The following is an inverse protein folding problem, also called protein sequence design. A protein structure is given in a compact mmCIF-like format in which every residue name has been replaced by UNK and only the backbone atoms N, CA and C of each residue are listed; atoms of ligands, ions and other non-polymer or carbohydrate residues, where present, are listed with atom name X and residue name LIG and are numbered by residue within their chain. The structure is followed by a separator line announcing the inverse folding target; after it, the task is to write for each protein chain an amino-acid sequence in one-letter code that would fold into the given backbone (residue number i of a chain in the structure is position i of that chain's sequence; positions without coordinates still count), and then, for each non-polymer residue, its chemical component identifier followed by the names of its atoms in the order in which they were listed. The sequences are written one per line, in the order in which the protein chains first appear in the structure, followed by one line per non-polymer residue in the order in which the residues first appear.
data_IF_185055278918
#
_entry.id   IF_185055278918
#
_cell.length_a   1.000
_cell.length_b   1.000
_cell.length_c   1.000
_cell.angle_alpha   90.00
_cell.angle_beta   90.00
_cell.angle_gamma   90.00
#
_symmetry.space_group_name_H-M   'P 1'
#
loop_
_entity.id
_entity.type
_entity.pdbx_description
1 polymer ?
#
# COMPACT_ATOMS: atom_id res chain seq x y z
N UNK A 1 42.11 -5.01 -39.85
CA UNK A 1 41.19 -4.21 -39.11
C UNK A 1 40.04 -3.91 -39.89
N UNK A 2 39.42 -4.77 -39.82
CA UNK A 2 37.69 -5.11 -40.48
C UNK A 2 37.25 -5.88 -40.13
N UNK A 3 37.09 -6.28 -38.35
CA UNK A 3 36.45 -7.72 -37.43
C UNK A 3 35.72 -7.01 -36.61
N UNK A 4 35.83 -5.89 -36.11
CA UNK A 4 35.11 -5.35 -34.72
C UNK A 4 34.21 -4.30 -34.86
N UNK A 5 33.23 -4.27 -35.94
CA UNK A 5 32.29 -2.89 -35.89
C UNK A 5 30.91 -4.29 -36.17
N UNK A 6 31.10 -5.45 -36.99
CA UNK A 6 29.95 -6.11 -36.69
C UNK A 6 29.59 -7.11 -35.16
N UNK A 7 29.88 -6.60 -33.97
CA UNK A 7 29.40 -7.11 -32.72
C UNK A 7 28.55 -6.47 -31.98
N UNK A 8 28.50 -5.14 -32.46
CA UNK A 8 27.67 -4.13 -31.79
C UNK A 8 26.62 -3.65 -32.51
N UNK A 9 26.41 -3.80 -33.49
CA UNK A 9 24.97 -3.67 -34.33
C UNK A 9 23.88 -4.55 -34.38
N UNK A 10 24.64 -5.94 -33.73
CA UNK A 10 23.36 -7.22 -33.52
C UNK A 10 22.82 -7.01 -32.40
N UNK A 11 23.94 -6.71 -31.39
CA UNK A 11 23.42 -6.61 -29.67
C UNK A 11 22.27 -5.45 -29.46
N UNK A 12 22.26 -4.48 -30.00
CA UNK A 12 21.30 -3.50 -30.00
C UNK A 12 20.10 -3.89 -31.29
N UNK A 13 19.94 -4.82 -31.73
CA UNK A 13 18.90 -5.39 -32.56
C UNK A 13 18.20 -6.42 -31.88
N UNK A 14 19.17 -6.96 -31.41
CA UNK A 14 18.33 -7.80 -30.10
C UNK A 14 17.27 -7.29 -29.11
N UNK A 15 18.32 -6.55 -28.41
CA UNK A 15 17.62 -5.44 -27.44
C UNK A 15 16.42 -4.83 -28.10
N UNK A 16 16.26 -4.22 -28.87
CA UNK A 16 15.22 -3.33 -29.54
C UNK A 16 13.89 -4.37 -30.31
N UNK A 17 14.29 -5.48 -30.64
CA UNK A 17 13.32 -6.93 -30.68
C UNK A 17 12.90 -7.55 -29.59
N UNK A 18 13.83 -7.69 -28.40
CA UNK A 18 13.21 -8.22 -27.15
C UNK A 18 12.20 -7.31 -26.70
N UNK A 19 12.20 -5.91 -26.32
CA UNK A 19 11.38 -5.08 -26.16
C UNK A 19 10.35 -4.66 -27.27
N UNK A 20 9.90 -4.74 -28.03
CA UNK A 20 8.75 -5.02 -29.33
C UNK A 20 8.34 -6.81 -29.03
N UNK A 21 8.92 -7.43 -28.49
CA UNK A 21 8.11 -8.85 -28.44
C UNK A 21 7.45 -8.90 -26.80
N UNK A 22 7.91 -8.29 -26.06
CA UNK A 22 7.24 -7.89 -24.40
C UNK A 22 5.86 -7.47 -24.62
N UNK A 23 6.00 -5.99 -25.79
CA UNK A 23 5.07 -5.33 -26.14
C UNK A 23 4.03 -5.59 -26.50
N UNK A 24 4.40 -6.87 -27.50
CA UNK A 24 3.55 -6.92 -28.72
C UNK A 24 2.19 -8.52 -28.09
N UNK A 25 2.94 -9.16 -26.75
CA UNK A 25 2.49 -9.94 -25.93
C UNK A 25 1.29 -10.05 -25.12
N UNK A 26 1.17 -8.45 -24.60
CA UNK A 26 0.26 -8.25 -23.97
C UNK A 26 -1.05 -7.99 -24.91
N UNK A 27 -1.91 -8.66 -25.66
CA UNK A 27 -3.13 -8.93 -25.98
C UNK A 27 -3.98 -9.77 -24.91
N UNK A 28 -4.48 -9.18 -23.44
CA UNK A 28 -5.42 -9.95 -23.04
C UNK A 28 -6.82 -9.65 -23.00
N UNK A 29 -7.29 -10.72 -23.15
CA UNK A 29 -8.76 -10.53 -23.28
C UNK A 29 -9.40 -9.71 -22.15
N UNK A 30 -9.83 -9.02 -22.17
CA UNK A 30 -10.69 -7.95 -21.34
C UNK A 30 -11.75 -8.47 -20.48
N UNK A 31 -11.30 -9.18 -19.73
CA UNK A 31 -12.32 -9.97 -18.18
C UNK A 31 -12.18 -9.14 -17.39
N UNK A 32 -12.58 -8.19 -16.61
CA UNK A 32 -12.07 -7.64 -15.36
C UNK A 32 -12.50 -9.10 -14.30
N UNK A 33 -12.86 -10.16 -14.64
CA UNK A 33 -13.26 -11.31 -13.79
C UNK A 33 -13.31 -12.76 -14.22
N UNK A 34 -12.67 -13.31 -14.54
CA UNK A 34 -12.89 -14.49 -14.90
C UNK A 34 -13.99 -15.81 -14.04
N UNK A 35 -15.54 -15.82 -14.95
CA UNK A 35 -16.20 -16.93 -14.25
C UNK A 35 -15.27 -18.24 -14.28
N UNK A 36 -15.38 -18.81 -13.54
CA UNK A 36 -15.05 -20.33 -13.62
C UNK A 36 -15.93 -21.26 -13.88
N UNK A 37 -17.08 -21.19 -12.67
CA UNK A 37 -18.57 -21.70 -12.61
C UNK A 37 -19.79 -20.43 -12.23
N UNK A 38 -20.97 -20.76 -12.64
CA UNK A 38 -22.10 -19.89 -11.51
C UNK A 38 -21.53 -19.50 -10.85
N UNK A 39 -21.08 -19.68 -9.59
CA UNK A 39 -20.74 -19.73 -8.50
C UNK A 39 -19.35 -18.91 -7.97
N UNK A 40 -18.07 -19.73 -8.78
CA UNK A 40 -16.91 -19.46 -8.60
C UNK A 40 -16.36 -18.40 -9.72
N UNK A 41 -16.02 -17.47 -9.25
CA UNK A 41 -14.72 -16.27 -9.95
C UNK A 41 -13.14 -15.96 -9.70
N UNK A 42 -12.65 -15.91 -10.39
CA UNK A 42 -11.09 -15.37 -10.38
C UNK A 42 -11.14 -14.39 -10.79
N UNK A 43 -10.30 -13.42 -9.85
CA UNK A 43 -9.84 -11.79 -10.34
C UNK A 43 -8.22 -11.77 -9.72
N UNK A 44 -7.74 -10.95 -10.63
CA UNK A 44 -6.40 -10.01 -10.46
C UNK A 44 -6.19 -8.92 -10.99
N UNK A 45 -5.54 -8.59 -9.99
CA UNK A 45 -4.38 -7.03 -10.31
C UNK A 45 -3.29 -7.48 -10.19
N UNK A 46 -2.23 -6.59 -10.86
CA UNK A 46 -0.78 -6.61 -10.66
C UNK A 46 -0.46 -4.95 -10.94
N UNK A 47 1.05 -4.37 -10.35
CA UNK A 47 1.59 -3.72 -10.95
C UNK A 47 3.21 -3.74 -10.95
N UNK A 48 3.34 -3.34 -12.44
CA UNK A 48 5.11 -3.71 -12.25
C UNK A 48 5.83 -2.22 -12.54
N UNK A 49 6.54 -2.24 -11.52
CA UNK A 49 7.25 -0.60 -11.30
C UNK A 49 8.63 -1.09 -11.34
N UNK A 50 9.24 0.40 -11.99
CA UNK A 50 10.46 0.74 -11.85
C UNK A 50 10.75 2.26 -10.96
N UNK A 51 11.35 2.17 -9.92
CA UNK A 51 11.23 3.39 -8.82
C UNK A 51 13.09 3.40 -8.55
N UNK A 52 13.40 4.87 -8.36
CA UNK A 52 14.79 5.42 -7.77
C UNK A 52 14.65 6.72 -7.42
N UNK A 53 15.69 6.36 -6.44
CA UNK A 53 15.65 7.80 -5.60
C UNK A 53 17.63 8.58 -6.07
N UNK A 54 17.41 9.44 -5.36
CA UNK A 54 18.63 10.32 -5.45
C UNK A 54 19.57 10.42 -4.62
N UNK A 55 18.75 9.30 -3.29
CA UNK A 55 19.73 9.41 -1.97
C UNK A 55 20.06 7.97 -1.77
N UNK A 56 21.51 8.15 -1.38
CA UNK A 56 21.94 6.78 -0.62
C UNK A 56 20.45 6.14 0.56
N UNK A 57 20.47 7.34 1.49
CA UNK A 57 19.15 6.31 2.30
C UNK A 57 18.08 6.06 2.11
N UNK A 58 17.68 4.71 2.39
CA UNK A 58 16.40 3.85 1.50
C UNK A 58 15.29 4.80 1.94
N UNK A 59 14.08 5.39 1.05
CA UNK A 59 13.14 5.57 1.32
C UNK A 59 11.93 4.73 1.41
N UNK A 60 10.49 5.16 1.64
CA UNK A 60 9.44 4.57 2.24
C UNK A 60 9.98 2.83 3.01
N UNK A 61 9.74 3.04 4.53
CA UNK A 61 9.79 1.82 4.80
C UNK A 61 9.25 0.29 4.25
N UNK A 62 10.05 -0.66 4.16
CA UNK A 62 9.53 -1.71 3.64
C UNK A 62 9.76 -1.95 2.15
N UNK A 63 10.35 -0.76 1.21
CA UNK A 63 10.43 -0.64 0.13
C UNK A 63 11.83 -0.39 -0.16
N UNK A 64 13.03 0.27 0.33
CA UNK A 64 14.17 0.34 0.51
C UNK A 64 14.57 0.89 -1.01
N UNK A 65 13.78 2.34 -1.24
CA UNK A 65 14.08 2.37 -2.78
C UNK A 65 15.03 3.73 -2.29
N UNK A 66 16.59 3.34 -3.14
CA UNK A 66 17.41 4.06 -2.94
C UNK A 66 18.03 4.91 -4.43
N UNK A 67 19.08 5.12 -3.66
CA UNK A 67 19.94 5.87 -5.64
C UNK A 67 20.16 4.89 -6.86
N UNK A 68 20.01 3.10 -6.29
CA UNK A 68 19.87 1.78 -7.26
C UNK A 68 18.56 1.84 -7.54
N UNK A 69 18.46 1.50 -9.00
CA UNK A 69 17.41 1.09 -10.10
C UNK A 69 16.49 -0.17 -9.16
N UNK A 70 15.63 0.20 -8.66
CA UNK A 70 14.58 -0.94 -8.32
C UNK A 70 13.64 -1.36 -8.63
N UNK A 71 13.27 -2.68 -9.30
CA UNK A 71 12.07 -2.91 -10.15
C UNK A 71 11.10 -3.80 -9.45
N UNK A 72 11.76 -4.48 -8.28
CA UNK A 72 10.68 -5.29 -7.76
C UNK A 72 10.03 -4.49 -5.82
N UNK A 73 10.62 -3.41 -5.95
CA UNK A 73 10.19 -2.52 -4.53
C UNK A 73 8.61 -1.71 -4.65
N UNK A 74 7.96 -1.47 -5.77
CA UNK A 74 6.67 -1.21 -5.87
C UNK A 74 5.76 -2.69 -6.47
N UNK A 75 7.00 -3.48 -6.97
CA UNK A 75 5.93 -4.48 -7.97
C UNK A 75 5.11 -5.60 -7.04
N UNK A 76 3.68 -5.43 -7.23
CA UNK A 76 2.57 -5.94 -6.63
C UNK A 76 2.20 -7.02 -7.57
N UNK A 77 1.37 -7.71 -7.40
CA UNK A 77 0.82 -9.27 -7.70
C UNK A 77 -0.74 -9.51 -6.90
N UNK A 78 -1.31 -9.45 -7.00
CA UNK A 78 -2.49 -10.24 -6.43
C UNK A 78 -3.65 -11.38 -6.97
N UNK A 79 -4.21 -12.41 -6.56
CA UNK A 79 -5.05 -12.99 -6.74
C UNK A 79 -6.20 -13.35 -6.20
N UNK A 80 -7.35 -13.35 -6.36
CA UNK A 80 -8.85 -13.54 -5.50
C UNK A 80 -9.10 -14.19 -6.11
N UNK A 81 -10.01 -15.31 -5.41
CA UNK A 81 -11.33 -16.36 -5.38
C UNK A 81 -12.20 -16.05 -4.58
N UNK A 82 -13.65 -15.92 -5.41
CA UNK A 82 -14.92 -15.77 -4.42
C UNK A 82 -15.80 -16.49 -5.14
N UNK A 83 -16.32 -17.31 -4.27
CA UNK A 83 -17.14 -18.53 -4.38
C UNK A 83 -18.45 -17.93 -3.40
N UNK A 84 -19.72 -17.46 -4.30
CA UNK A 84 -20.83 -17.10 -3.86
C UNK A 84 -21.64 -18.67 -3.84
N UNK A 85 -22.75 -18.69 -2.39
CA UNK A 85 -23.60 -20.19 -2.53
C UNK A 85 -25.37 -19.04 -1.87
N UNK A 86 -26.11 -19.04 -2.27
CA UNK A 86 -27.08 -18.05 -1.96
C UNK A 86 -26.38 -16.67 -1.26
N UNK A 87 -26.72 -16.51 -0.07
CA UNK A 87 -26.87 -15.44 0.75
C UNK A 87 -24.84 -15.24 1.58
N UNK A 88 -24.12 -16.43 0.94
CA UNK A 88 -23.02 -16.80 1.77
C UNK A 88 -21.69 -16.23 0.56
N UNK A 89 -21.06 -15.90 0.82
CA UNK A 89 -19.81 -15.53 0.21
C UNK A 89 -18.67 -16.16 0.94
N UNK A 90 -17.50 -16.81 0.15
CA UNK A 90 -16.37 -17.25 0.72
C UNK A 90 -14.88 -16.97 -0.13
N UNK A 91 -14.20 -15.72 0.45
CA UNK A 91 -13.62 -15.15 -0.54
C UNK A 91 -11.75 -15.32 0.21
N UNK A 92 -10.68 -15.17 -0.80
CA UNK A 92 -9.55 -15.66 -0.47
C UNK A 92 -8.32 -14.53 -1.57
N UNK A 93 -7.76 -13.94 -1.02
CA UNK A 93 -6.92 -12.99 -1.59
C UNK A 93 -5.24 -13.47 -1.22
N UNK A 94 -4.57 -14.05 -2.24
CA UNK A 94 -3.42 -13.50 -2.42
C UNK A 94 -2.53 -12.57 -3.02
N UNK A 95 -1.43 -11.77 -2.48
CA UNK A 95 -0.60 -11.29 -2.98
C UNK A 95 0.93 -11.14 -2.78
N UNK A 96 1.46 -10.91 -3.36
CA UNK A 96 3.30 -10.40 -3.80
C UNK A 96 2.80 -8.80 -3.39
N UNK A 97 3.60 -8.55 -2.10
CA UNK A 97 3.07 -7.21 -1.33
C UNK A 97 4.47 -6.40 -1.96
N UNK A 98 4.37 -4.88 -2.46
CA UNK A 98 5.64 -4.44 -2.11
C UNK A 98 6.54 -4.64 -1.36
N UNK A 99 6.52 -4.79 -0.09
CA UNK A 99 6.89 -5.04 1.23
C UNK A 99 7.99 -6.75 0.79
N UNK A 100 7.31 -7.43 0.33
CA UNK A 100 7.64 -9.14 0.12
C UNK A 100 8.76 -8.74 -1.05
N UNK A 101 8.99 -7.75 -1.50
CA UNK A 101 10.02 -7.99 -2.94
C UNK A 101 9.87 -9.37 -3.46
N UNK A 102 10.98 -9.94 -3.88
CA UNK A 102 10.61 -11.08 -4.97
C UNK A 102 10.40 -12.19 -3.84
N UNK A 103 10.00 -12.63 -2.73
CA UNK A 103 9.87 -13.26 -1.52
C UNK A 103 8.01 -14.38 -1.64
N UNK A 104 7.64 -14.97 -0.73
CA UNK A 104 6.39 -15.45 -0.84
C UNK A 104 5.50 -14.81 -0.88
N UNK A 105 4.21 -15.25 -1.37
CA UNK A 105 3.43 -14.33 -1.72
C UNK A 105 2.54 -14.16 0.13
N UNK A 106 1.90 -13.95 0.19
CA UNK A 106 0.97 -13.02 1.71
C UNK A 106 -0.57 -13.48 1.19
N UNK A 107 -1.54 -14.13 2.33
CA UNK A 107 -2.32 -13.98 2.18
C UNK A 107 -3.12 -13.12 3.03
N UNK A 108 -3.88 -11.91 1.96
CA UNK A 108 -4.18 -10.84 2.50
C UNK A 108 -5.78 -10.78 3.34
N UNK A 109 -6.29 -11.54 2.32
CA UNK A 109 -7.52 -11.86 3.46
C UNK A 109 -8.01 -13.58 3.05
N UNK A 110 -8.81 -14.13 3.88
CA UNK A 110 -9.54 -15.24 4.08
C UNK A 110 -10.50 -15.03 4.80
N UNK A 111 -11.71 -15.20 4.23
CA UNK A 111 -12.93 -14.82 5.38
C UNK A 111 -14.10 -15.45 3.96
N UNK A 112 -15.17 -15.93 5.47
CA UNK A 112 -16.67 -16.53 4.82
C UNK A 112 -17.73 -14.66 5.29
N UNK A 113 -18.38 -14.85 4.59
CA UNK A 113 -19.76 -13.74 5.08
C UNK A 113 -21.25 -14.02 4.53
N UNK A 114 -21.65 -13.35 5.07
CA UNK A 114 -23.68 -13.84 5.11
C UNK A 114 -23.91 -12.65 5.39
N UNK A 115 -24.50 -12.53 4.03
CA UNK A 115 -25.36 -11.35 3.99
C UNK A 115 -27.03 -11.71 3.91
N UNK A 116 -27.84 -10.21 5.06
CA UNK A 116 -29.08 -10.36 5.36
C UNK A 116 -29.93 -8.93 5.14
N UNK A 117 -30.58 -9.01 4.23
CA UNK A 117 -31.09 -7.86 3.70
C UNK A 117 -29.74 -6.05 3.29
N UNK A 118 -29.54 -5.16 4.56
CA UNK A 118 -28.64 -4.61 4.24
C UNK A 118 -27.91 -4.77 5.02
N UNK A 119 -27.57 -6.02 5.82
CA UNK A 119 -26.32 -5.99 7.12
C UNK A 119 -25.77 -7.61 6.17
N UNK A 120 -24.22 -7.59 5.75
CA UNK A 120 -23.24 -8.22 6.15
C UNK A 120 -22.32 -8.69 6.94
N UNK A 121 -22.34 -9.85 7.32
CA UNK A 121 -21.64 -10.58 8.27
C UNK A 121 -20.63 -11.06 7.87
N UNK A 122 -18.83 -10.83 8.36
CA UNK A 122 -17.59 -11.39 7.52
C UNK A 122 -16.98 -11.89 9.08
N UNK A 123 -16.56 -13.34 8.90
CA UNK A 123 -15.70 -13.78 10.02
C UNK A 123 -14.75 -14.14 9.08
N UNK A 124 -13.19 -14.59 9.84
CA UNK A 124 -12.01 -14.64 9.11
C UNK A 124 -10.62 -13.37 9.18
N UNK A 125 -9.90 -13.70 8.21
CA UNK A 125 -8.29 -12.72 7.80
C UNK A 125 -9.47 -11.70 6.99
N UNK A 126 -9.36 -10.30 7.56
CA UNK A 126 -9.80 -9.09 7.20
C UNK A 126 -8.99 -8.18 6.97
N UNK A 127 -8.84 -7.45 6.15
CA UNK A 127 -8.25 -5.92 5.94
C UNK A 127 -9.03 -4.98 7.10
N UNK A 128 -7.73 -3.82 7.73
CA UNK A 128 -8.17 -3.38 8.90
C UNK A 128 -9.07 -2.25 8.07
N UNK A 129 -9.90 -1.42 8.36
CA UNK A 129 -10.88 -0.42 7.19
C UNK A 129 -10.41 0.85 7.72
N UNK A 130 -9.16 1.33 8.00
CA UNK A 130 -9.24 2.51 8.63
C UNK A 130 -8.88 3.49 7.66
N UNK A 131 -8.67 3.51 6.61
CA UNK A 131 -8.12 4.46 5.54
C UNK A 131 -9.64 4.88 3.76
N UNK A 132 -9.36 5.60 3.56
CA UNK A 132 -10.33 5.80 2.48
C UNK A 132 -9.93 4.31 1.27
N UNK A 133 -8.92 4.08 1.13
CA UNK A 133 -8.68 2.93 0.25
C UNK A 133 -8.35 1.53 1.00
N UNK A 134 -7.73 1.41 2.43
CA UNK A 134 -7.71 0.13 2.77
C UNK A 134 -8.01 -1.16 2.03
N UNK A 135 -8.69 -1.62 2.04
CA UNK A 135 -9.91 -2.80 1.39
C UNK A 135 -8.96 -2.84 -0.13
N UNK A 136 -8.39 -1.92 -0.67
CA UNK A 136 -8.08 -2.13 -2.10
C UNK A 136 -6.07 -0.75 -2.51
N UNK A 137 -5.98 -0.98 -1.30
CA UNK A 137 -4.27 -0.19 -1.08
C UNK A 137 -3.45 -0.83 -1.92
N UNK A 138 -3.41 -2.10 -2.77
CA UNK A 138 -2.68 -3.22 -3.39
C UNK A 138 -2.97 -3.04 -4.89
N UNK A 139 -4.46 -2.33 -5.13
CA UNK A 139 -5.08 -2.29 -6.33
C UNK A 139 -4.47 -1.15 -7.43
N UNK A 140 -3.12 -1.15 -7.64
CA UNK A 140 -2.84 0.33 -8.46
C UNK A 140 -3.83 0.72 -9.59
N UNK A 141 -4.63 -0.03 -10.29
CA UNK A 141 -5.85 0.54 -11.07
C UNK A 141 -6.76 1.34 -10.56
N UNK A 142 -7.07 1.08 -9.12
CA UNK A 142 -8.31 1.58 -8.12
C UNK A 142 -8.14 2.88 -7.99
N UNK A 143 -6.97 3.88 -7.63
CA UNK A 143 -6.66 4.96 -7.45
C UNK A 143 -5.73 5.32 -8.60
N UNK A 144 -5.44 6.81 -7.91
CA UNK A 144 -4.82 8.22 -9.45
C UNK A 144 -3.44 7.50 -9.35
N UNK A 145 -2.85 7.85 -8.14
CA UNK A 145 -1.47 7.74 -7.64
C UNK A 145 -0.81 6.43 -7.95
N UNK A 146 0.51 6.51 -8.50
CA UNK A 146 1.21 5.21 -8.45
C UNK A 146 1.26 4.43 -7.02
N UNK A 147 1.44 4.72 -6.20
CA UNK A 147 1.10 4.11 -4.93
C UNK A 147 0.31 5.12 -3.83
N UNK A 148 -0.53 4.57 -3.10
CA UNK A 148 -1.13 5.19 -2.17
C UNK A 148 -0.35 6.32 -1.44
N UNK A 149 -0.42 7.12 -0.56
CA UNK A 149 0.09 8.48 0.10
C UNK A 149 1.08 7.79 1.31
N UNK A 150 2.38 7.81 1.16
CA UNK A 150 3.17 7.11 2.38
C UNK A 150 2.79 7.96 3.61
N UNK A 151 2.69 9.24 3.68
CA UNK A 151 2.26 10.26 5.28
C UNK A 151 0.81 9.55 5.95
N UNK A 152 -0.16 9.12 5.33
CA UNK A 152 -1.09 8.40 5.90
C UNK A 152 -0.87 6.66 5.82
N UNK A 153 -0.97 6.14 4.74
CA UNK A 153 -0.82 5.03 4.62
C UNK A 153 0.36 3.82 5.45
N UNK A 154 1.42 4.57 5.63
CA UNK A 154 2.51 4.16 6.17
C UNK A 154 2.84 4.30 7.71
N UNK A 155 1.95 4.94 8.04
CA UNK A 155 1.44 5.87 9.85
C UNK A 155 1.31 4.22 10.63
N UNK A 156 0.86 3.28 10.24
CA UNK A 156 0.24 2.16 10.56
C UNK A 156 1.16 1.06 10.53
N UNK A 157 2.80 0.64 10.41
CA UNK A 157 3.40 0.26 9.78
C UNK A 157 2.85 -1.18 10.88
N UNK A 158 2.55 -2.50 9.83
CA UNK A 158 2.15 -3.85 10.23
C UNK A 158 0.90 -4.35 10.90
N UNK A 159 0.09 -3.02 11.36
CA UNK A 159 -0.93 -3.48 11.68
C UNK A 159 -2.27 -3.06 10.53
N UNK A 160 -2.32 -3.30 9.36
CA UNK A 160 -2.61 -3.52 8.22
C UNK A 160 -4.11 -4.94 7.83
N UNK A 161 -4.57 -5.98 8.78
CA UNK A 161 -5.23 -7.13 8.77
C UNK A 161 -5.62 -7.06 10.14
N UNK A 162 -6.60 -7.81 10.28
CA UNK A 162 -7.29 -8.39 11.44
C UNK A 162 -7.41 -9.97 11.39
N UNK A 163 -7.61 -10.96 12.38
CA UNK A 163 -8.36 -12.33 11.86
C UNK A 163 -9.41 -11.96 13.06
N UNK A 164 -10.78 -12.29 12.35
CA UNK A 164 -11.24 -11.23 13.86
C UNK A 164 -12.96 -11.73 12.78
N UNK A 165 -14.22 -10.64 13.38
CA UNK A 165 -15.45 -10.62 13.08
C UNK A 165 -15.46 -9.21 12.57
N UNK A 166 -16.20 -8.20 11.51
CA UNK A 166 -16.49 -6.99 11.25
C UNK A 166 -18.31 -7.67 10.71
N UNK A 167 -19.21 -6.43 10.95
CA UNK A 167 -20.66 -6.24 10.44
C UNK A 167 -20.28 -5.08 9.63
N UNK A 168 -20.73 -4.96 8.41
CA UNK A 168 -21.15 -4.38 7.42
C UNK A 168 -22.50 -4.25 7.14
N UNK A 169 -23.46 -2.60 7.99
CA UNK A 169 -24.18 -2.21 7.55
C UNK A 169 -24.53 -1.17 7.13
N UNK A 170 -25.14 -0.98 5.72
CA UNK A 170 -25.84 -0.10 4.24
C UNK A 170 -27.18 0.43 5.07
N UNK A 171 -27.15 1.80 5.09
CA UNK A 171 -28.60 2.36 5.35
C UNK A 171 -28.85 3.81 4.40
N UNK A 172 -29.66 3.50 3.55
CA UNK A 172 -29.91 4.74 2.65
C UNK A 172 -30.59 5.48 3.29
N UNK A 173 -29.87 6.81 3.46
CA UNK A 173 -30.62 8.12 4.05
C UNK A 173 -31.44 8.74 2.84
N UNK A 174 -31.40 8.43 1.64
CA UNK A 174 -32.49 8.72 0.85
C UNK A 174 -31.71 8.66 -0.77
N UNK A 175 -32.39 8.52 -1.78
CA UNK A 175 -32.16 7.80 -3.06
C UNK A 175 -30.58 8.24 -3.59
N UNK A 176 -29.57 9.13 -3.06
CA UNK A 176 -28.34 9.32 -3.76
C UNK A 176 -27.38 9.77 -2.40
N UNK A 177 -27.80 9.39 -1.13
CA UNK A 177 -27.64 9.16 -0.04
C UNK A 177 -27.07 7.92 0.98
N UNK A 178 -26.02 7.12 1.16
CA UNK A 178 -25.56 6.32 1.57
C UNK A 178 -24.55 5.95 3.07
N UNK A 179 -25.21 5.72 4.19
CA UNK A 179 -24.24 5.19 5.10
C UNK A 179 -23.71 4.23 5.25
N UNK A 180 -22.51 4.03 5.66
CA UNK A 180 -22.36 2.48 5.42
C UNK A 180 -21.39 2.35 7.40
N UNK A 181 -21.89 1.28 8.06
CA UNK A 181 -20.88 1.35 9.41
C UNK A 181 -20.61 -0.11 9.23
N UNK A 182 -19.33 -0.03 9.67
CA UNK A 182 -18.19 -1.52 9.87
C UNK A 182 -17.71 -1.27 11.02
N UNK A 183 -18.17 -1.95 12.58
CA UNK A 183 -17.58 -2.08 13.10
C UNK A 183 -17.25 -3.50 13.31
N UNK A 184 -15.64 -3.54 14.00
CA UNK A 184 -14.66 -5.04 13.70
C UNK A 184 -14.20 -4.93 15.36
N UNK A 185 -13.81 -6.25 15.44
CA UNK A 185 -13.26 -7.10 16.19
C UNK A 185 -12.02 -8.00 15.90
N UNK A 186 -11.02 -7.75 16.35
CA UNK A 186 -9.97 -8.76 15.71
C UNK A 186 -8.95 -9.21 17.12
N UNK A 187 -8.29 -10.39 16.78
CA UNK A 187 -7.57 -11.31 17.53
C UNK A 187 -6.44 -11.37 16.38
N UNK A 188 -5.34 -11.88 17.33
CA UNK A 188 -4.15 -12.66 16.70
C UNK A 188 -3.49 -12.75 15.20
N UNK A 189 -3.21 -11.45 15.30
CA UNK A 189 -2.50 -11.46 13.54
C UNK A 189 -1.50 -10.88 13.78
N UNK A 190 -0.29 -11.35 13.07
CA UNK A 190 1.41 -11.27 13.30
C UNK A 190 1.95 -10.53 11.66
N UNK A 191 2.40 -9.69 12.06
CA UNK A 191 2.95 -9.07 10.55
C UNK A 191 4.44 -8.73 10.93
N UNK A 192 5.20 -8.75 9.92
CA UNK A 192 6.53 -8.34 10.17
C UNK A 192 6.80 -7.17 9.22
N UNK A 193 7.56 -6.25 9.49
CA UNK A 193 8.31 -5.12 8.89
C UNK A 193 9.75 -5.04 9.14
N UNK A 194 10.67 -5.08 8.04
CA UNK A 194 11.86 -4.47 7.82
C UNK A 194 12.14 -3.40 7.29
N UNK A 195 13.22 -2.44 8.21
CA UNK A 195 13.33 -1.21 8.57
C UNK A 195 14.95 -1.15 7.81
N UNK A 196 15.28 -1.62 7.79
CA UNK A 196 16.68 -1.66 7.20
C UNK A 196 17.27 -3.18 7.09
N UNK A 197 18.62 -3.45 6.44
CA UNK A 197 19.11 -4.63 6.08
C UNK A 197 19.21 -5.41 7.42
N UNK A 198 19.69 -5.02 8.41
CA UNK A 198 19.96 -5.28 9.64
C UNK A 198 18.71 -5.41 10.70
N UNK A 199 17.87 -4.92 10.44
CA UNK A 199 17.14 -4.75 11.18
C UNK A 199 15.62 -5.07 10.80
N UNK A 200 14.91 -5.76 11.68
CA UNK A 200 13.58 -6.02 10.90
C UNK A 200 12.62 -5.97 12.73
N UNK A 201 11.22 -5.21 12.04
CA UNK A 201 10.03 -5.58 13.55
C UNK A 201 9.13 -6.45 13.25
N UNK A 202 8.82 -7.40 14.19
CA UNK A 202 7.62 -8.51 14.50
C UNK A 202 6.45 -7.33 14.96
N UNK A 203 5.59 -7.40 14.72
CA UNK A 203 4.44 -6.85 15.54
C UNK A 203 2.96 -8.24 15.15
N UNK A 204 2.66 -8.60 16.50
CA UNK A 204 2.12 -9.44 16.86
C UNK A 204 0.70 -8.74 17.76
N UNK A 205 -0.68 -8.60 17.24
CA UNK A 205 -1.43 -7.80 17.27
C UNK A 205 -1.97 -8.96 18.73
N UNK A 206 -2.39 -8.66 19.83
CA UNK A 206 -3.22 -9.30 20.48
C UNK A 206 -4.68 -9.19 20.19
N UNK A 207 -5.33 -8.15 20.61
CA UNK A 207 -6.53 -7.77 19.91
C UNK A 207 -6.70 -6.29 19.04
N UNK A 208 -7.72 -6.36 18.79
CA UNK A 208 -8.52 -5.07 18.17
C UNK A 208 -9.71 -4.80 18.05
N UNK A 209 -9.70 -3.64 18.44
CA UNK A 209 -11.73 -3.12 18.18
C UNK A 209 -11.32 -1.74 17.02
N UNK A 210 -12.63 -1.56 16.47
CA UNK A 210 -12.86 -0.61 15.92
C UNK A 210 -14.32 -0.40 15.20
N UNK A 211 -14.32 0.69 14.76
CA UNK A 211 -15.44 1.63 13.75
C UNK A 211 -15.03 2.22 12.27
N UNK A 212 -15.25 1.65 11.13
CA UNK A 212 -15.74 2.51 10.03
C UNK A 212 -16.55 3.69 9.51
N UNK A 213 -16.85 4.64 9.41
CA UNK A 213 -18.15 5.35 9.25
C UNK A 213 -17.71 5.32 7.45
N UNK A 214 -18.43 5.28 6.39
CA UNK A 214 -18.77 5.99 5.00
C UNK A 214 -19.67 6.31 4.90
N UNK A 215 -19.77 7.93 4.36
CA UNK A 215 -20.74 8.40 3.98
C UNK A 215 -20.74 8.55 2.53
N UNK A 216 -21.30 7.96 1.69
CA UNK A 216 -21.13 8.44 0.15
C UNK A 216 -22.46 9.03 -0.54
N UNK A 217 -22.13 9.47 -1.60
CA UNK A 217 -23.15 10.08 -2.39
C UNK A 217 -22.54 9.95 -3.62
N UNK A 218 -23.39 10.96 -4.76
CA UNK A 218 -23.02 10.82 -6.32
C UNK A 218 -22.03 11.64 -6.93
N UNK A 219 -21.50 12.32 -5.99
CA UNK A 219 -19.85 12.90 -6.15
C UNK A 219 -19.40 12.53 -4.98
N UNK A 220 -19.26 12.78 -4.01
CA UNK A 220 -18.65 12.48 -2.86
C UNK A 220 -18.41 11.36 -1.39
N UNK A 221 -17.21 10.78 -1.09
CA UNK A 221 -17.37 9.80 -0.12
C UNK A 221 -16.66 10.47 0.89
N UNK A 222 -17.14 10.61 2.14
CA UNK A 222 -16.50 10.45 3.29
C UNK A 222 -15.87 9.23 4.24
N UNK A 223 -14.99 9.48 5.08
CA UNK A 223 -14.53 7.97 5.61
C UNK A 223 -14.26 8.67 7.08
N UNK A 224 -14.39 8.30 8.40
CA UNK A 224 -14.30 8.81 9.64
C UNK A 224 -14.48 6.93 10.24
N UNK A 225 -13.15 6.45 10.73
CA UNK A 225 -12.58 5.34 11.39
C UNK A 225 -11.66 5.98 12.61
N UNK A 226 -11.83 4.89 13.58
CA UNK A 226 -11.11 4.44 14.89
C UNK A 226 -11.13 3.26 14.98
N UNK A 227 -9.41 2.92 15.85
CA UNK A 227 -9.09 1.82 16.02
C UNK A 227 -8.88 1.83 17.36
N UNK A 228 -9.02 0.75 17.94
CA UNK A 228 -7.81 0.59 19.12
C UNK A 228 -7.28 -0.98 19.38
N UNK A 229 -6.15 -0.85 19.52
CA UNK A 229 -5.30 -2.15 19.31
C UNK A 229 -4.19 -2.56 20.72
N UNK A 230 -4.11 -3.26 21.05
CA UNK A 230 -3.04 -3.52 21.55
C UNK A 230 -2.06 -4.85 21.03
N UNK A 231 -0.45 -4.51 21.12
CA UNK A 231 0.07 -5.28 20.36
C UNK A 231 1.35 -5.77 21.12
N UNK A 232 1.98 -6.69 20.87
CA UNK A 232 3.82 -6.98 20.83
C UNK A 232 4.32 -6.59 19.90
N UNK A 233 5.74 -6.09 20.05
CA UNK A 233 6.63 -5.66 19.46
C UNK A 233 7.77 -6.57 19.71
N UNK A 234 8.24 -6.96 18.36
CA UNK A 234 9.75 -7.08 18.66
C UNK A 234 10.48 -6.73 17.95
N UNK A 235 11.93 -5.99 17.79
CA UNK A 235 12.73 -5.83 17.28
C UNK A 235 14.05 -6.60 17.05
N UNK A 236 14.24 -6.73 15.83
CA UNK A 236 15.23 -7.98 15.43
C UNK A 236 16.46 -6.93 14.80
N UNK A 237 17.71 -7.07 15.76
CA UNK A 237 18.66 -6.50 15.03
C UNK A 237 19.96 -8.00 14.72
N UNK A 238 19.67 -7.76 13.10
CA UNK A 238 20.93 -8.84 13.06
C UNK A 238 22.45 -8.10 12.77
N UNK A 239 23.64 -9.29 12.64
CA UNK A 239 24.65 -8.72 12.82
C UNK A 239 25.03 -7.41 13.79
N UNK A 240 24.31 -7.96 14.77
CA UNK A 240 24.52 -6.75 16.24
C UNK A 240 25.77 -7.01 16.59
N UNK A 241 26.86 -6.40 16.98
CA UNK A 241 28.27 -6.55 17.48
C UNK A 241 27.71 -6.69 19.23
N UNK A 242 28.27 -8.56 19.81
CA UNK A 242 27.60 -8.53 20.77
C UNK A 242 29.00 -9.40 21.72
N UNK A 243 29.69 -8.47 22.60
CA UNK A 243 30.70 -8.80 23.25
C UNK A 243 30.62 -9.98 23.86
N UNK A 244 32.00 -10.73 23.38
CA UNK A 244 32.23 -11.88 24.42
C UNK A 244 33.01 -11.84 25.20
N UNK A 245 32.88 -12.59 26.80
CA UNK A 245 33.82 -12.03 28.00
C UNK A 245 35.25 -12.37 27.32
N UNK A 246 36.57 -11.87 27.11
CA UNK A 246 38.03 -12.07 27.24
C UNK A 246 38.37 -12.56 25.87
N UNK A 247 37.12 -12.41 24.53
CA UNK A 247 37.57 -12.90 23.16
C UNK A 247 36.93 -11.94 22.41
N UNK A 248 36.98 -10.16 22.60
CA UNK A 248 36.25 -9.15 21.54
C UNK A 248 34.96 -9.23 21.82
N UNK A 249 34.78 -8.89 20.07
CA UNK A 249 32.41 -9.14 19.97
C UNK A 249 32.41 -9.79 18.57
N UNK A 250 31.65 -10.61 18.68
CA UNK A 250 30.81 -11.16 17.64
C UNK A 250 29.96 -10.71 16.95
N UNK A 251 29.65 -10.78 15.45
CA UNK A 251 28.46 -10.65 15.17
C UNK A 251 27.31 -11.62 15.47
N UNK A 252 26.18 -10.90 16.09
CA UNK A 252 24.73 -12.39 16.56
C UNK A 252 23.75 -11.11 16.16
N UNK A 253 22.39 -11.85 16.52
CA UNK A 253 21.25 -11.33 16.39
C UNK A 253 20.78 -11.27 18.03
N UNK A 254 20.20 -9.51 18.31
CA UNK A 254 19.28 -8.99 19.73
C UNK A 254 18.08 -9.20 18.92
N UNK A 255 17.16 -9.66 19.76
CA UNK A 255 15.91 -9.21 20.04
C UNK A 255 15.09 -8.99 21.23
N UNK A 256 15.37 -7.39 20.97
CA UNK A 256 14.63 -6.49 21.75
C UNK A 256 13.04 -6.67 21.67
N UNK A 257 11.93 -7.24 22.55
CA UNK A 257 10.98 -7.09 22.47
C UNK A 257 9.94 -6.33 24.26
N UNK A 258 9.33 -5.54 23.55
CA UNK A 258 7.94 -4.83 23.99
C UNK A 258 6.77 -5.47 24.02
N UNK A 259 6.12 -5.76 25.03
CA UNK A 259 4.72 -6.23 25.01
C UNK A 259 3.59 -5.21 25.70
N UNK A 260 2.70 -5.65 25.41
CA UNK A 260 1.56 -5.03 26.01
C UNK A 260 1.35 -3.24 25.13
N UNK A 261 1.83 -3.24 24.02
CA UNK A 261 1.60 -2.07 23.75
C UNK A 261 0.68 -1.87 23.62
N UNK A 262 0.05 -0.06 23.47
CA UNK A 262 -1.62 0.02 23.07
C UNK A 262 -0.83 0.83 21.61
N UNK A 263 -2.21 1.05 20.92
CA UNK A 263 -2.30 2.28 19.68
C UNK A 263 -4.12 2.54 19.70
N UNK A 264 -4.19 3.81 19.57
CA UNK A 264 -5.52 4.24 19.19
C UNK A 264 -5.37 5.06 18.10
N UNK A 265 -5.91 5.47 16.92
CA UNK A 265 -5.93 5.71 15.86
C UNK A 265 -7.73 6.53 15.31
N UNK A 266 -7.65 7.71 14.89
CA UNK A 266 -8.72 8.28 14.81
C UNK A 266 -7.99 8.67 12.68
N UNK A 267 -8.82 8.50 12.06
CA UNK A 267 -8.72 8.83 10.69
C UNK A 267 -9.79 9.58 9.88
N UNK A 268 -9.71 10.64 9.75
CA UNK A 268 -10.81 11.32 8.70
C UNK A 268 -10.11 11.69 7.41
N UNK A 269 -11.05 10.86 6.42
CA UNK A 269 -10.80 11.11 4.66
C UNK A 269 -12.09 11.55 4.04
N UNK A 270 -11.81 12.83 2.96
CA UNK A 270 -12.90 13.19 2.36
C UNK A 270 -12.33 12.70 0.62
N UNK A 271 -13.55 12.59 0.06
CA UNK A 271 -13.12 12.60 -1.65
C UNK A 271 -14.03 13.17 -2.39
N UNK A 272 -13.87 14.28 -3.46
CA UNK A 272 -14.68 15.06 -4.23
C UNK A 272 -14.74 14.96 -5.41
N UNK A 273 -15.50 14.54 -6.54
CA UNK A 273 -15.16 14.40 -8.02
C UNK A 273 -16.82 15.53 -8.26
N UNK A 274 -15.66 17.04 -8.96
CA UNK A 274 -16.24 18.15 -9.87
C UNK A 274 -15.96 18.14 -11.05
N UNK A 275 -17.07 17.38 -12.05
CA UNK A 275 -16.46 16.91 -13.29
C UNK A 275 -15.55 15.98 -13.92
N UNK A 276 -14.41 17.15 -14.19
CA UNK A 276 -12.97 16.82 -14.53
C UNK A 276 -11.92 16.63 -13.57
N UNK A 277 -12.59 16.84 -12.19
CA UNK A 277 -11.83 17.36 -11.10
C UNK A 277 -11.67 16.56 -9.92
N UNK A 278 -10.93 15.61 -9.63
CA UNK A 278 -11.10 15.28 -8.17
C UNK A 278 -10.30 15.78 -6.92
N UNK A 279 -10.71 15.64 -6.21
CA UNK A 279 -10.13 16.46 -4.87
C UNK A 279 -10.16 15.38 -4.02
N UNK A 280 -8.95 14.88 -3.26
CA UNK A 280 -9.07 14.03 -2.12
C UNK A 280 -8.36 14.67 -0.90
N UNK A 281 -8.85 14.49 0.31
CA UNK A 281 -8.31 14.78 1.24
C UNK A 281 -7.88 13.73 2.62
N UNK A 282 -7.21 12.98 3.18
CA UNK A 282 -6.72 12.40 4.55
C UNK A 282 -5.87 12.53 5.59
N UNK A 283 -6.53 12.47 6.46
CA UNK A 283 -5.54 12.75 7.70
C UNK A 283 -5.52 11.45 8.82
N UNK A 284 -5.07 11.28 9.62
CA UNK A 284 -4.82 10.40 10.72
C UNK A 284 -3.97 10.97 12.12
N UNK A 285 -4.64 10.55 13.25
CA UNK A 285 -3.78 10.78 14.58
C UNK A 285 -4.00 9.85 15.29
N UNK A 286 -2.79 9.19 15.84
CA UNK A 286 -2.38 8.47 17.20
C UNK A 286 -1.75 8.65 17.92
N UNK A 287 -1.48 7.32 18.76
CA UNK A 287 -0.39 7.48 19.84
C UNK A 287 0.92 7.50 19.60
N UNK A 288 1.34 7.44 18.27
CA UNK A 288 2.38 7.32 17.79
C UNK A 288 2.92 8.60 16.79
N UNK A 289 2.00 9.11 15.83
CA UNK A 289 1.93 10.25 14.93
C UNK A 289 0.67 10.81 14.28
N UNK A 290 1.14 12.04 13.75
CA UNK A 290 -0.38 12.25 13.18
C UNK A 290 0.12 12.60 11.79
N UNK A 291 -0.51 12.57 10.72
CA UNK A 291 -0.23 12.92 8.90
C UNK A 291 -1.66 13.03 8.57
N UNK A 292 -1.39 14.02 7.66
CA UNK A 292 -2.12 14.29 6.50
C UNK A 292 -1.50 14.49 4.97
N UNK A 293 -2.30 14.37 4.18
CA UNK A 293 -2.14 14.69 2.89
C UNK A 293 -3.53 15.13 1.99
N UNK A 294 -3.31 16.32 0.83
CA UNK A 294 -4.30 16.52 0.28
C UNK A 294 -4.00 16.48 -1.72
N UNK A 295 -4.93 15.85 -2.37
CA UNK A 295 -4.67 15.37 -3.51
C UNK A 295 -5.39 16.01 -4.46
N UNK A 296 -5.14 16.34 -5.67
CA UNK A 296 -5.90 17.09 -6.83
C UNK A 296 -5.51 16.10 -8.15
N UNK A 297 -6.38 15.83 -9.08
CA UNK A 297 -6.68 15.19 -10.41
C UNK A 297 -7.18 15.81 -11.39
N UNK A 298 -7.08 15.94 -12.65
CA UNK A 298 -7.30 16.51 -13.53
C UNK A 298 -7.81 15.60 -14.65
N UNK A 299 -9.10 14.90 -15.34
CA UNK A 299 -9.41 14.04 -16.02
C UNK A 299 -9.10 14.71 -17.37
N UNK A 300 -8.47 14.56 -18.45
CA UNK A 300 -7.83 15.19 -19.54
C UNK A 300 -8.62 13.58 -20.38
N UNK A 301 -9.58 13.01 -20.29
CA UNK A 301 -9.72 11.94 -21.31
C UNK A 301 -8.69 10.52 -21.00
N UNK A 302 -7.69 10.22 -21.54
CA UNK A 302 -7.18 9.22 -21.64
C UNK A 302 -5.59 9.20 -20.57
N UNK A 303 -5.65 11.17 -20.14
CA UNK A 303 -4.33 11.42 -19.35
C UNK A 303 -5.11 12.16 -17.88
N UNK A 304 -4.19 11.93 -16.71
CA UNK A 304 -4.75 12.12 -15.62
C UNK A 304 -3.45 12.59 -14.75
N UNK A 305 -3.22 14.02 -15.00
CA UNK A 305 -2.20 15.01 -14.18
C UNK A 305 -2.58 14.81 -13.04
N UNK A 306 -1.94 14.68 -11.98
CA UNK A 306 -2.49 15.06 -10.75
C UNK A 306 -1.24 15.44 -9.83
N UNK A 307 -1.74 15.97 -8.44
CA UNK A 307 -0.55 16.93 -7.89
C UNK A 307 -0.94 16.12 -6.31
N UNK A 308 0.01 15.46 -5.02
CA UNK A 308 -0.24 15.20 -3.83
C UNK A 308 0.78 15.73 -3.32
N UNK A 309 0.39 16.55 -1.89
CA UNK A 309 0.96 17.29 -0.71
C UNK A 309 1.01 16.15 0.46
N UNK A 310 1.43 16.06 1.57
CA UNK A 310 1.30 15.93 2.82
C UNK A 310 2.12 15.85 3.69
N UNK A 311 2.04 15.90 5.12
CA UNK A 311 2.96 16.06 6.15
C UNK A 311 3.00 15.22 7.10
N UNK A 312 3.77 14.76 8.04
CA UNK A 312 4.30 13.97 9.03
C UNK A 312 4.51 14.57 10.10
N UNK A 313 4.14 14.22 11.81
CA UNK A 313 4.25 14.74 12.53
C UNK A 313 4.42 13.29 13.20
N UNK A 314 5.95 13.88 14.24
CA UNK A 314 5.92 12.75 15.68
C UNK A 314 4.54 12.88 16.71
N UNK A 315 4.46 12.33 17.86
CA UNK A 315 3.59 12.20 19.17
C UNK A 315 3.75 13.37 19.67
N UNK A 316 4.85 14.32 19.38
CA UNK A 316 4.88 15.93 20.02
C UNK A 316 4.74 16.82 19.09
N UNK A 317 4.03 16.52 18.16
CA UNK A 317 3.28 17.35 17.01
C UNK A 317 4.68 17.90 16.53
N UNK A 318 5.63 17.73 16.45
CA UNK A 318 6.92 18.04 15.65
C UNK A 318 6.54 17.81 14.29
N UNK A 319 7.01 18.67 13.21
CA UNK A 319 7.01 18.25 11.85
C UNK A 319 8.30 16.72 11.78
N UNK A 320 8.36 15.74 11.22
CA UNK A 320 9.01 14.79 10.87
C UNK A 320 9.46 15.01 9.37
N UNK A 321 8.15 15.62 8.96
CA UNK A 321 8.21 14.73 7.18
C UNK A 321 7.48 15.71 6.36
N UNK A 322 7.57 15.88 5.31
CA UNK A 322 6.54 16.23 3.76
C UNK A 322 7.28 15.46 2.88
N UNK A 323 6.34 15.73 1.85
CA UNK A 323 6.66 15.29 0.36
C UNK A 323 5.63 16.19 -0.73
N UNK A 324 5.92 16.44 -1.78
CA UNK A 324 5.01 17.30 -3.06
C UNK A 324 5.51 15.49 -4.05
N UNK A 325 4.38 15.58 -4.59
CA UNK A 325 4.18 14.50 -5.49
C UNK A 325 3.59 15.21 -6.77
N UNK A 326 4.28 14.80 -8.04
CA UNK A 326 3.87 15.29 -9.17
C UNK A 326 3.56 14.27 -10.09
N UNK A 327 2.09 13.80 -10.87
CA UNK A 327 2.66 12.81 -12.07
C UNK A 327 1.06 12.52 -12.95
N UNK A 328 1.65 11.84 -13.89
CA UNK A 328 0.62 11.50 -15.14
C UNK A 328 0.60 10.28 -15.08
N UNK A 329 -1.05 9.87 -15.00
CA UNK A 329 -1.39 8.59 -15.57
C UNK A 329 -1.87 8.65 -17.11
N UNK A 330 -1.67 7.72 -17.58
CA UNK A 330 -2.39 7.31 -18.72
C UNK A 330 -3.24 6.03 -18.74
N UNK A 331 -4.36 6.00 -19.19
CA UNK A 331 -5.03 5.14 -19.37
C UNK A 331 -5.34 4.22 -20.34
N UNK A 332 -4.61 3.39 -20.69
CA UNK A 332 -4.20 2.45 -22.08
C UNK A 332 -5.45 1.88 -22.51
N UNK A 333 -6.23 1.48 -21.27
CA UNK A 333 -7.55 0.96 -21.70
C UNK A 333 -7.58 0.64 -20.14
N UNK A 334 -9.18 0.16 -20.20
CA UNK A 334 -10.02 0.80 -18.75
C UNK A 334 -9.79 -0.31 -17.74
N UNK A 335 -8.62 -1.41 -18.08
CA UNK A 335 -8.36 -2.38 -17.25
C UNK A 335 -6.50 -1.71 -17.10
N UNK A 336 -6.27 -1.34 -17.90
CA UNK A 336 -4.63 -1.38 -17.75
C UNK A 336 -4.24 0.66 -18.26
N UNK A 337 -3.44 0.79 -16.73
CA UNK A 337 -2.55 1.98 -16.43
C UNK A 337 -0.92 2.22 -16.84
N UNK A 338 -0.80 3.58 -16.91
CA UNK A 338 0.74 3.54 -16.71
C UNK A 338 0.55 4.75 -15.81
N UNK A 339 1.70 4.81 -14.97
CA UNK A 339 1.63 6.27 -13.87
C UNK A 339 3.37 6.15 -14.12
N UNK A 340 3.48 7.37 -14.14
CA UNK A 340 4.71 8.43 -14.36
C UNK A 340 4.96 9.56 -13.34
N UNK A 341 5.89 9.78 -12.17
CA UNK A 341 6.08 10.50 -11.16
C UNK A 341 7.41 11.12 -10.48
N UNK A 342 7.25 11.89 -10.57
CA UNK A 342 8.10 12.37 -9.27
C UNK A 342 7.78 12.90 -8.25
N UNK A 343 8.23 11.93 -6.96
CA UNK A 343 8.19 12.90 -5.61
C UNK A 343 9.36 13.50 -5.20
N UNK A 344 9.28 14.68 -4.41
CA UNK A 344 10.35 15.03 -3.44
C UNK A 344 9.58 15.42 -1.92
N UNK A 345 10.88 14.59 -1.29
CA UNK A 345 11.02 14.15 -0.04
C UNK A 345 11.55 15.18 0.90
N UNK A 346 11.33 15.60 2.19
CA UNK A 346 12.13 16.21 2.98
C UNK A 346 11.76 16.04 4.71
N UNK A 347 13.31 15.54 5.07
CA UNK A 347 13.16 15.19 6.66
C UNK A 347 13.33 16.24 7.23
N UNK A 348 12.61 16.63 8.85
CA UNK A 348 12.78 17.36 9.78
C UNK A 348 13.69 17.23 11.06
N UNK A 349 13.68 18.10 11.48
CA UNK A 349 14.68 17.65 13.06
C UNK A 349 15.47 16.60 13.49
N UNK A 350 16.15 16.02 12.60
CA UNK A 350 16.99 14.84 12.63
C UNK A 350 16.17 13.64 12.80
N UNK A 351 14.30 13.61 12.53
CA UNK A 351 13.93 12.60 12.02
C UNK A 351 14.12 11.82 11.10
N UNK A 352 13.36 10.77 10.88
CA UNK A 352 13.45 9.82 10.06
C UNK A 352 12.47 10.34 8.43
N UNK A 353 11.29 10.76 8.95
CA UNK A 353 10.59 11.06 7.75
C UNK A 353 9.91 10.28 6.96
N UNK A 354 9.89 10.15 5.90
CA UNK A 354 9.74 9.28 4.88
C UNK A 354 11.13 7.81 4.36
N UNK A 355 11.81 8.57 5.44
CA UNK A 355 13.40 7.61 5.09
C UNK A 355 13.21 6.93 6.30
N UNK A 356 13.94 4.71 5.81
CA UNK A 356 13.83 4.53 6.37
C UNK A 356 15.03 4.53 8.02
N UNK A 357 15.51 5.58 7.99
CA UNK A 357 16.30 5.90 8.68
C UNK A 357 16.93 7.60 8.66
N UNK A 358 17.31 8.42 9.58
CA UNK A 358 17.57 9.61 9.49
C UNK A 358 18.62 10.00 8.93
N UNK A 359 18.33 10.44 7.85
CA UNK A 359 19.37 10.72 6.52
C UNK A 359 20.28 11.72 6.58
N UNK A 360 21.67 11.54 6.05
CA UNK A 360 22.45 12.49 5.93
C UNK A 360 22.04 13.82 5.17
N UNK A 361 21.59 13.89 4.13
CA UNK A 361 20.64 14.43 3.39
C UNK A 361 19.19 14.19 3.74
N UNK A 362 18.92 15.43 4.16
CA UNK A 362 17.16 15.51 4.55
C UNK A 362 16.31 15.31 3.31
N UNK A 363 16.67 15.74 2.24
CA UNK A 363 16.15 15.92 0.75
C UNK A 363 16.33 14.38 -0.22
N UNK A 364 15.41 14.17 -0.93
CA UNK A 364 15.41 13.25 -2.03
C UNK A 364 14.31 13.14 -2.82
N UNK A 365 14.46 13.31 -4.40
CA UNK A 365 13.73 12.89 -5.16
C UNK A 365 13.39 11.52 -5.89
N UNK A 366 12.45 10.84 -5.90
CA UNK A 366 11.79 9.62 -6.02
C UNK A 366 11.23 9.57 -7.52
N UNK A 367 11.94 8.89 -8.24
CA UNK A 367 11.21 8.41 -9.42
C UNK A 367 11.04 7.47 -9.85
N UNK A 368 9.71 7.23 -10.24
CA UNK A 368 8.32 6.05 -10.70
C UNK A 368 7.95 6.04 -11.99
N UNK A 369 8.24 4.97 -12.55
CA UNK A 369 7.45 4.52 -13.54
C UNK A 369 6.53 2.86 -13.03
N UNK A 370 5.00 2.85 -13.30
CA UNK A 370 4.71 1.96 -12.92
C UNK A 370 3.54 1.54 -13.95
N UNK A 371 3.33 0.41 -14.39
CA UNK A 371 2.17 -0.24 -15.25
C UNK A 371 1.45 -0.85 -14.33
N UNK A 372 -0.08 -0.85 -14.44
CA UNK A 372 -1.01 -1.15 -13.47
C UNK A 372 -1.76 -2.01 -14.15
N UNK A 373 -2.98 -2.89 -14.01
CA UNK A 373 -3.77 -3.64 -14.49
C UNK A 373 -4.73 -4.61 -13.64
N UNK A 374 -5.44 -4.76 -14.29
CA UNK A 374 -6.69 -5.80 -13.59
C UNK A 374 -7.01 -6.81 -14.27
N UNK A 375 -7.74 -8.03 -14.18
CA UNK A 375 -8.31 -9.22 -14.74
C UNK A 375 -9.40 -9.95 -14.33
#
# INVERSE_FOLDING_TARGET
MLMFFMSSVRRNEMKRSLLAVLISSVAFPSLATVELTDNLSLSGFGSIAWAQSDNETSLLVNRFIDDDSCFDCDTTFGLQLDYFYQAFRASVQVVKRPQDHWSEPKVEWAYLAYTYNNVEIRGGRLRLPVFLISEYNYVGQAFTTARPPNEVYDSILGITAYDGLSVRWNYDLNENVMITAMPFVGYGYSSDVTISEDTDISIDTNHSAGLNLTLSGDNYRWNFAYLNAEYDQTTILSNAMQPIPGQGSTAGTIRLKDEGQHIQLFSLGAKYEFDRITVTAEGQTSDISTSWYAATSYNLNKFTPYVVYGQQFDDNEKKTGDSVLTGLRFDVDYNVSVNAEWQHFKAFNNDSGAFSLPPADTNANLYTVMLNFVF
#
